data_IF_436925451911
#
_entry.id   IF_436925451911
#
_cell.length_a   1.000
_cell.length_b   1.000
_cell.length_c   1.000
_cell.angle_alpha   90.00
_cell.angle_beta   90.00
_cell.angle_gamma   90.00
#
_symmetry.space_group_name_H-M   'P 1'
#
loop_
_entity.id
_entity.type
_entity.pdbx_description
1 polymer ?
#
# COMPACT_ATOMS: atom_id res chain seq x y z
N UNK A 1 9.03 -45.46 17.22
CA UNK A 1 8.87 -44.41 17.70
C UNK A 1 9.23 -43.59 16.30
N UNK A 2 8.39 -42.16 15.96
CA UNK A 2 8.23 -41.81 14.84
C UNK A 2 8.84 -40.15 14.98
N UNK A 3 9.25 -39.61 14.07
CA UNK A 3 10.25 -38.78 14.46
C UNK A 3 9.13 -37.53 13.97
N UNK A 4 9.36 -36.30 15.10
CA UNK A 4 8.76 -35.32 15.26
C UNK A 4 9.39 -34.63 13.94
N UNK A 5 8.16 -34.35 13.00
CA UNK A 5 8.51 -33.34 11.67
C UNK A 5 8.56 -31.84 12.54
N UNK A 6 8.90 -31.22 11.89
CA UNK A 6 9.28 -29.64 12.29
C UNK A 6 8.49 -28.72 10.65
N UNK A 7 7.55 -28.23 11.12
CA UNK A 7 6.54 -27.86 10.37
C UNK A 7 7.28 -25.71 10.34
N UNK A 8 7.94 -26.29 9.28
CA UNK A 8 8.63 -24.88 8.45
C UNK A 8 7.00 -24.15 8.14
N UNK A 9 6.57 -22.83 8.88
CA UNK A 9 5.41 -22.06 8.38
C UNK A 9 5.92 -21.42 7.15
N UNK A 10 6.04 -21.53 6.05
CA UNK A 10 6.49 -20.56 4.93
C UNK A 10 5.25 -19.95 4.97
N UNK A 11 4.89 -19.20 5.81
CA UNK A 11 4.31 -17.99 5.41
C UNK A 11 4.59 -16.72 4.40
N UNK A 12 4.02 -17.61 2.80
CA UNK A 12 3.95 -17.20 1.79
C UNK A 12 2.36 -16.42 1.92
N UNK A 13 2.55 -14.95 2.31
CA UNK A 13 0.89 -14.92 1.98
C UNK A 13 0.28 -15.31 0.79
N UNK A 14 -0.89 -16.03 0.31
CA UNK A 14 -1.11 -15.76 -0.69
C UNK A 14 -1.49 -14.98 -1.42
N UNK A 15 -0.88 -15.07 -2.35
CA UNK A 15 -1.03 -14.29 -3.76
C UNK A 15 -2.88 -13.70 -4.25
N UNK A 16 -3.20 -13.46 -3.47
CA UNK A 16 -4.93 -13.33 -3.50
C UNK A 16 -4.61 -11.97 -5.27
N UNK A 17 -4.35 -12.71 -6.21
CA UNK A 17 -5.40 -12.48 -7.41
C UNK A 17 -6.85 -11.38 -6.82
N UNK A 18 -6.12 -10.30 -7.89
CA UNK A 18 -6.98 -9.42 -8.26
C UNK A 18 -8.21 -9.56 -7.54
N UNK A 19 -8.00 -9.44 -5.98
CA UNK A 19 -9.58 -9.20 -4.94
C UNK A 19 -9.14 -7.14 -4.57
N UNK A 20 -10.12 -6.80 -5.01
CA UNK A 20 -10.31 -5.38 -4.34
C UNK A 20 -9.58 -5.35 -3.13
N UNK A 21 -8.39 -4.80 -3.07
CA UNK A 21 -7.60 -4.68 -2.20
C UNK A 21 -8.18 -3.34 -0.99
N UNK A 22 -8.28 -3.37 0.12
CA UNK A 22 -8.45 -2.02 0.76
C UNK A 22 -8.31 -2.63 2.03
N UNK A 23 -7.69 -1.31 3.05
CA UNK A 23 -7.48 -0.98 3.86
C UNK A 23 -8.35 -0.83 5.11
N UNK A 24 -9.13 -1.60 5.69
CA UNK A 24 -10.55 -0.79 6.56
C UNK A 24 -9.94 -0.16 7.74
N UNK A 25 -10.64 1.31 8.40
CA UNK A 25 -9.68 2.08 9.28
C UNK A 25 -9.15 2.87 9.61
N UNK A 26 -8.73 3.51 7.99
CA UNK A 26 -7.72 3.89 7.31
C UNK A 26 -7.72 5.23 8.41
N UNK A 27 -8.96 6.11 8.56
CA UNK A 27 -9.37 7.21 9.75
C UNK A 27 -8.70 6.77 11.36
N UNK A 28 -8.93 5.54 12.17
CA UNK A 28 -8.39 5.38 13.22
C UNK A 28 -6.83 4.68 13.04
N UNK A 29 -5.91 4.91 11.83
CA UNK A 29 -4.59 4.75 12.01
C UNK A 29 -4.35 3.28 11.41
N UNK A 30 -5.33 3.13 10.59
CA UNK A 30 -5.24 1.36 9.97
C UNK A 30 -3.71 1.49 9.16
N UNK A 31 -3.57 2.32 8.48
CA UNK A 31 -2.06 2.75 7.81
C UNK A 31 -0.94 3.12 8.96
N UNK A 32 -0.71 1.84 9.38
CA UNK A 32 0.96 2.07 9.83
C UNK A 32 2.50 2.94 9.62
N UNK A 33 2.61 2.72 8.70
CA UNK A 33 3.81 3.46 7.51
C UNK A 33 3.46 3.17 5.98
N UNK A 34 4.01 4.35 5.42
CA UNK A 34 3.99 4.41 4.08
C UNK A 34 4.76 5.01 3.40
N UNK A 35 5.19 4.67 2.17
CA UNK A 35 6.26 5.16 1.19
C UNK A 35 6.07 5.72 -0.32
N UNK A 36 6.75 6.32 -0.40
CA UNK A 36 6.77 7.01 -1.69
C UNK A 36 7.58 6.99 -2.89
N UNK A 37 6.92 6.21 -4.03
CA UNK A 37 8.09 5.78 -5.30
C UNK A 37 7.97 6.69 -6.39
N UNK A 38 8.55 7.79 -6.34
CA UNK A 38 8.77 8.78 -7.75
C UNK A 38 7.08 9.69 -7.05
N UNK A 39 6.42 9.97 -8.24
CA UNK A 39 5.68 11.48 -7.83
C UNK A 39 4.37 10.39 -8.35
N UNK A 40 4.06 9.29 -8.56
CA UNK A 40 2.79 8.31 -8.58
C UNK A 40 2.46 7.40 -8.39
N UNK A 41 3.31 7.04 -7.47
CA UNK A 41 3.35 5.33 -6.84
C UNK A 41 3.37 5.39 -5.22
N UNK A 42 2.37 5.16 -4.13
CA UNK A 42 2.42 5.15 -2.70
C UNK A 42 2.73 3.73 -2.77
N UNK A 43 2.97 3.42 -1.24
CA UNK A 43 3.10 2.25 -1.14
C UNK A 43 2.51 2.47 0.60
N UNK A 44 1.65 1.83 1.01
CA UNK A 44 1.10 2.14 2.30
C UNK A 44 1.20 0.24 2.85
N UNK A 45 1.26 0.31 4.40
CA UNK A 45 1.45 -0.45 5.09
C UNK A 45 0.65 -0.77 5.98
N UNK A 46 -0.47 -2.02 6.28
CA UNK A 46 -1.33 -2.09 6.98
C UNK A 46 -0.92 -2.13 8.42
N UNK A 47 -1.76 -2.34 9.27
CA UNK A 47 -1.53 -2.89 10.86
C UNK A 47 -0.93 -4.32 11.00
N UNK A 48 -1.00 -5.28 9.74
CA UNK A 48 -0.54 -6.83 9.93
C UNK A 48 0.46 -6.72 9.17
N UNK A 49 1.02 -5.52 8.58
CA UNK A 49 2.35 -5.44 7.87
C UNK A 49 2.52 -5.99 6.94
N UNK A 50 1.55 -5.96 5.70
CA UNK A 50 0.94 -6.40 4.84
C UNK A 50 1.29 -4.91 3.61
N UNK A 51 1.70 -5.14 2.43
CA UNK A 51 2.17 -3.86 1.59
C UNK A 51 1.23 -3.40 0.87
N UNK A 52 0.40 -2.67 0.36
CA UNK A 52 -0.32 -2.29 -0.50
C UNK A 52 0.19 -0.75 -1.74
N UNK A 53 -0.22 -1.61 -2.88
CA UNK A 53 0.56 -0.28 -3.99
C UNK A 53 -0.87 0.67 -4.02
N UNK A 54 -0.62 1.79 -4.29
CA UNK A 54 -1.50 2.42 -4.45
C UNK A 54 -0.76 3.22 -5.85
N UNK A 55 -1.38 3.43 -6.74
CA UNK A 55 -1.05 4.41 -7.60
C UNK A 55 -2.01 5.57 -7.89
N UNK A 56 -1.62 6.71 -8.10
CA UNK A 56 -2.10 7.88 -8.25
C UNK A 56 -2.84 8.17 -9.61
N UNK A 57 -3.88 8.88 -9.84
CA UNK A 57 -4.25 8.99 -11.41
C UNK A 57 -3.88 10.43 -11.57
N UNK A 58 -3.38 11.36 -11.07
CA UNK A 58 -2.09 12.56 -11.62
C UNK A 58 -0.70 12.34 -10.56
N UNK A 59 0.49 12.53 -11.32
CA UNK A 59 1.47 12.87 -10.62
C UNK A 59 1.72 13.63 -9.00
N UNK A 60 1.96 13.77 -7.97
CA UNK A 60 2.19 14.85 -7.42
C UNK A 60 3.81 14.58 -7.16
N UNK A 61 4.28 15.86 -7.94
CA UNK A 61 5.66 15.82 -8.04
C UNK A 61 6.20 16.54 -5.89
N UNK A 62 5.24 16.72 -5.49
CA UNK A 62 5.49 16.86 -4.28
C UNK A 62 5.59 15.94 -2.95
N UNK A 63 5.13 14.47 -3.59
CA UNK A 63 5.51 13.37 -3.04
C UNK A 63 6.28 13.18 -2.32
N UNK A 64 7.58 12.53 -3.21
CA UNK A 64 8.92 12.38 -2.64
C UNK A 64 9.64 13.15 -1.64
N UNK A 65 9.10 14.37 -2.03
CA UNK A 65 9.87 15.29 -0.94
C UNK A 65 9.00 15.65 0.49
N UNK A 66 7.62 15.30 0.52
CA UNK A 66 6.88 15.38 1.73
C UNK A 66 7.06 14.36 2.36
N UNK A 67 7.09 14.39 4.07
CA UNK A 67 7.18 13.07 5.27
C UNK A 67 6.23 13.14 5.74
N UNK A 68 5.19 13.60 5.04
CA UNK A 68 3.66 13.38 5.65
C UNK A 68 2.95 13.34 4.49
N UNK A 69 1.83 12.55 4.21
CA UNK A 69 0.22 12.51 3.20
C UNK A 69 -0.77 12.10 4.75
N UNK A 70 -1.83 12.82 4.52
CA UNK A 70 -2.82 12.44 5.15
C UNK A 70 -3.82 12.07 3.84
N UNK A 71 -4.09 10.60 4.54
CA UNK A 71 -4.90 9.75 3.32
C UNK A 71 -6.55 9.78 3.98
N UNK A 72 -7.74 9.65 2.59
CA UNK A 72 -8.47 9.49 3.17
C UNK A 72 -9.39 8.67 2.09
N UNK A 73 -10.15 7.86 3.38
CA UNK A 73 -10.82 7.00 2.86
C UNK A 73 -12.13 7.13 2.75
N UNK A 74 -12.23 8.08 2.41
CA UNK A 74 -13.80 8.44 2.23
C UNK A 74 -14.84 8.05 3.36
N UNK A 75 -16.48 8.46 3.35
CA UNK A 75 -17.42 7.98 4.17
C UNK A 75 -17.21 6.42 4.43
N UNK A 76 -16.74 5.59 3.74
CA UNK A 76 -16.59 4.38 4.10
C UNK A 76 -15.85 4.07 5.17
N UNK A 77 -14.87 4.84 5.41
CA UNK A 77 -13.73 4.84 6.17
C UNK A 77 -12.51 3.36 6.02
N UNK A 78 -12.83 3.32 4.45
CA UNK A 78 -12.07 1.73 3.71
C UNK A 78 -10.46 2.58 2.76
N UNK A 79 -9.50 2.52 2.71
CA UNK A 79 -8.62 3.03 1.99
C UNK A 79 -8.73 1.74 0.81
N UNK A 80 -9.33 2.31 -0.30
CA UNK A 80 -9.41 1.61 -1.42
C UNK A 80 -8.89 2.60 -2.94
N UNK A 81 -8.82 1.61 -4.22
CA UNK A 81 -8.79 2.45 -5.54
C UNK A 81 -9.48 3.93 -5.72
N UNK A 82 -10.76 4.27 -4.59
CA UNK A 82 -11.66 5.15 -4.91
C UNK A 82 -11.47 5.96 -3.80
N UNK A 83 -10.40 5.70 -3.20
CA UNK A 83 -9.93 6.56 -1.82
C UNK A 83 -9.13 8.07 -2.42
N UNK A 84 -8.58 9.04 -1.93
CA UNK A 84 -7.66 9.87 -2.03
C UNK A 84 -6.61 9.79 -1.00
N UNK A 85 -5.74 10.75 -1.32
CA UNK A 85 -4.58 10.86 -1.00
C UNK A 85 -4.50 12.74 -0.92
N UNK A 86 -4.32 13.17 0.50
CA UNK A 86 -3.41 14.66 0.05
C UNK A 86 -2.23 14.81 0.42
N UNK A 87 -1.44 15.57 -0.74
CA UNK A 87 0.02 15.65 -0.41
C UNK A 87 -0.05 17.07 -0.48
N UNK A 88 0.68 17.56 0.96
CA UNK A 88 0.95 19.32 1.27
C UNK A 88 -0.78 20.06 1.07
N UNK A 89 -1.89 19.56 0.81
CA UNK A 89 -2.81 20.14 0.95
C UNK A 89 -3.57 19.73 0.08
N UNK A 90 -2.77 19.33 -1.18
CA UNK A 90 -3.17 18.91 -2.44
C UNK A 90 -4.00 17.47 -2.82
N UNK A 91 -5.27 17.50 -3.12
CA UNK A 91 -5.69 16.09 -3.06
C UNK A 91 -5.66 15.40 -4.44
N UNK A 92 -5.23 14.19 -4.29
CA UNK A 92 -4.99 13.49 -5.49
C UNK A 92 -5.89 11.89 -5.34
N UNK A 93 -6.54 11.87 -6.35
CA UNK A 93 -6.82 10.27 -6.28
C UNK A 93 -6.38 9.42 -6.52
N UNK A 94 -6.49 7.84 -6.30
CA UNK A 94 -5.86 6.37 -6.80
C UNK A 94 -6.66 6.29 -8.14
N UNK A 95 -5.49 6.00 -8.46
CA UNK A 95 -6.06 4.97 -9.70
C UNK A 95 -6.17 3.46 -9.66
N UNK A 96 -5.52 2.82 -9.40
CA UNK A 96 -5.74 1.78 -8.72
C UNK A 96 -4.67 1.68 -7.09
N UNK A 97 -5.51 0.61 -6.53
CA UNK A 97 -5.38 -0.10 -4.91
C UNK A 97 -4.56 -1.08 -5.33
N UNK A 98 -3.82 -1.82 -4.64
CA UNK A 98 -3.59 -3.53 -4.90
C UNK A 98 -2.77 -4.35 -3.97
N UNK A 99 -2.78 -5.11 -3.26
CA UNK A 99 -2.00 -5.90 -2.04
C UNK A 99 -0.73 -6.31 -2.85
N UNK A 100 -0.14 -6.42 -2.58
CA UNK A 100 1.44 -6.90 -3.06
C UNK A 100 2.26 -7.56 -1.84
N UNK A 101 2.26 -8.57 -2.49
CA UNK A 101 3.26 -9.89 -1.61
C UNK A 101 4.55 -9.77 -1.39
N UNK A 102 5.40 -9.39 -0.75
CA UNK A 102 6.26 -8.69 -0.04
C UNK A 102 6.68 -7.33 0.21
N UNK A 103 8.17 -7.07 0.31
CA UNK A 103 8.43 -5.82 0.26
C UNK A 103 8.57 -5.27 -0.93
N UNK A 104 7.83 -3.23 -0.70
CA UNK A 104 7.76 -2.50 -1.60
C UNK A 104 9.38 -2.04 -2.12
N UNK A 105 9.32 -1.96 -3.23
CA UNK A 105 11.02 -2.15 -4.03
C UNK A 105 11.44 -0.56 -3.15
N UNK A 106 12.19 -1.04 -2.74
CA UNK A 106 13.42 0.22 -1.92
C UNK A 106 13.87 1.30 -3.09
N UNK A 107 12.87 2.88 -2.39
CA UNK A 107 13.13 4.03 -2.83
C UNK A 107 13.79 3.88 -4.76
N UNK A 108 13.48 3.64 -5.72
CA UNK A 108 14.34 3.97 -7.26
C UNK A 108 14.54 2.88 -8.04
N UNK A 109 14.42 1.81 -7.77
CA UNK A 109 13.71 0.55 -8.49
C UNK A 109 12.36 0.49 -9.18
N UNK A 110 12.60 1.19 -10.45
CA UNK A 110 11.13 0.97 -11.46
C UNK A 110 10.75 -0.81 -11.28
N UNK A 111 9.54 -0.94 -10.99
CA UNK A 111 9.11 -1.92 -11.17
C UNK A 111 9.48 -2.46 -12.74
N UNK A 112 10.37 -3.41 -13.21
CA UNK A 112 10.50 -4.03 -14.66
C UNK A 112 8.98 -4.77 -14.90
N UNK A 113 8.12 -4.08 -15.38
CA UNK A 113 7.13 -4.14 -16.23
C UNK A 113 7.95 -5.17 -17.43
N UNK A 114 8.14 -6.39 -17.47
CA UNK A 114 8.79 -7.46 -18.78
C UNK A 114 8.07 -7.26 -19.89
#
# INVERSE_FOLDING_TARGET
MLPTAAYAKDDKPVAAKSADAYIPFVNHGGVRDWRADGDRTIYFQDAHRRWYKAELMSPAFDLPFTEFIAIDGGPSDRLDSFGSVYVKGQRYPFRSFEAIDGQPPKKGKKPKAG
#
